data_IF_860013897846
#
_entry.id   IF_860013897846
#
_cell.length_a   1.000
_cell.length_b   1.000
_cell.length_c   1.000
_cell.angle_alpha   90.00
_cell.angle_beta   90.00
_cell.angle_gamma   90.00
#
_symmetry.space_group_name_H-M   'P 1'
#
loop_
_entity.id
_entity.type
_entity.pdbx_description
1 polymer ?
#
# COMPACT_ATOMS: atom_id res chain seq x y z
N UNK A 1 10.95 13.05 -31.02
CA UNK A 1 9.50 12.64 -30.24
C UNK A 1 8.99 12.42 -29.41
N UNK A 2 8.38 12.77 -28.29
CA UNK A 2 8.18 12.71 -27.18
C UNK A 2 6.93 11.55 -27.23
N UNK A 3 6.96 10.67 -26.20
CA UNK A 3 6.53 9.43 -26.15
C UNK A 3 5.26 10.17 -25.17
N UNK A 4 4.35 9.90 -26.20
CA UNK A 4 3.00 10.08 -24.92
C UNK A 4 2.76 9.27 -24.37
N UNK A 5 3.02 9.00 -23.14
CA UNK A 5 2.44 7.95 -21.99
C UNK A 5 1.29 7.75 -21.83
N UNK A 6 0.23 6.65 -21.82
CA UNK A 6 -1.17 6.78 -21.28
C UNK A 6 -0.94 6.91 -19.77
N UNK A 7 -2.03 7.38 -19.25
CA UNK A 7 -2.34 7.32 -18.08
C UNK A 7 -2.20 6.32 -17.01
N UNK A 8 -2.62 5.10 -17.98
CA UNK A 8 -2.54 3.72 -17.59
C UNK A 8 -0.92 3.13 -18.11
N UNK A 9 -0.26 3.23 -18.51
CA UNK A 9 1.33 3.02 -18.39
C UNK A 9 1.92 3.49 -17.39
N UNK A 10 1.50 5.17 -16.91
CA UNK A 10 2.43 5.62 -15.87
C UNK A 10 2.06 5.60 -14.97
N UNK A 11 0.67 4.51 -14.27
CA UNK A 11 0.03 3.79 -13.12
C UNK A 11 1.26 2.97 -12.92
N UNK A 12 1.06 1.73 -13.91
CA UNK A 12 1.80 0.68 -14.22
C UNK A 12 3.50 0.96 -13.32
N UNK A 13 3.86 1.95 -14.39
CA UNK A 13 5.48 2.20 -14.30
C UNK A 13 5.56 2.59 -12.58
N UNK A 14 4.74 3.18 -12.20
CA UNK A 14 4.35 4.20 -10.56
C UNK A 14 4.31 3.19 -9.82
N UNK A 15 3.49 2.09 -9.65
CA UNK A 15 3.13 0.76 -8.73
C UNK A 15 4.44 -0.08 -8.70
N UNK A 16 4.71 -0.26 -9.17
CA UNK A 16 6.45 -0.87 -9.11
C UNK A 16 7.16 -0.52 -8.65
N UNK A 17 7.50 0.65 -8.26
CA UNK A 17 8.23 1.78 -7.69
C UNK A 17 7.97 1.63 -6.85
N UNK A 18 6.91 2.12 -6.35
CA UNK A 18 6.08 2.43 -5.08
C UNK A 18 6.32 1.22 -4.20
N UNK A 19 7.64 1.73 -3.08
CA UNK A 19 7.83 1.38 -1.81
C UNK A 19 7.41 1.74 -0.70
N UNK A 20 6.77 1.14 0.53
CA UNK A 20 6.59 2.31 1.65
C UNK A 20 7.74 2.76 2.20
N UNK A 21 8.69 1.76 2.52
CA UNK A 21 9.86 1.77 2.98
C UNK A 21 9.84 2.59 4.26
N UNK A 22 10.30 3.81 4.15
CA UNK A 22 10.55 4.88 5.45
C UNK A 22 9.46 6.15 5.35
N UNK A 23 8.49 6.11 4.24
CA UNK A 23 7.44 6.97 3.64
C UNK A 23 6.36 6.08 5.04
N UNK A 24 5.70 7.57 5.62
CA UNK A 24 4.57 7.29 6.51
C UNK A 24 2.93 6.32 5.80
N UNK A 25 2.69 5.60 6.42
CA UNK A 25 1.75 4.92 6.22
C UNK A 25 0.78 5.88 5.31
N UNK A 26 0.08 6.87 5.97
CA UNK A 26 -1.16 7.99 5.21
C UNK A 26 -0.68 8.13 3.61
N UNK A 27 1.04 8.56 3.60
CA UNK A 27 1.30 8.89 2.14
C UNK A 27 1.54 8.00 1.07
N UNK A 28 1.79 6.44 2.12
CA UNK A 28 1.88 5.66 1.05
C UNK A 28 0.27 5.19 0.54
N UNK A 29 -0.49 5.57 1.49
CA UNK A 29 -1.96 4.76 1.03
C UNK A 29 -2.26 5.31 0.08
N UNK A 30 -2.61 6.78 0.28
CA UNK A 30 -3.18 7.54 -0.54
C UNK A 30 -2.50 7.99 -1.95
N UNK A 31 -1.34 7.43 -2.23
CA UNK A 31 -0.12 7.17 -3.63
C UNK A 31 -0.96 5.94 -4.32
N UNK A 32 -0.88 4.70 -2.89
CA UNK A 32 -1.42 3.36 -3.78
C UNK A 32 -3.02 3.45 -4.27
N UNK A 33 -3.66 3.98 -3.56
CA UNK A 33 -4.92 4.20 -3.76
C UNK A 33 -5.71 4.54 -5.46
N UNK A 34 -4.37 6.73 -5.25
CA UNK A 34 -4.68 7.33 -6.74
C UNK A 34 -4.34 6.41 -7.59
N UNK A 35 -3.05 5.21 -7.71
CA UNK A 35 -2.47 4.54 -8.73
C UNK A 35 -3.73 3.42 -8.91
N UNK A 36 -3.62 2.65 -8.24
CA UNK A 36 -5.09 1.41 -8.24
C UNK A 36 -6.64 1.99 -9.03
N UNK A 37 -6.96 2.78 -8.54
CA UNK A 37 -8.21 3.48 -8.87
C UNK A 37 -7.78 3.81 -10.83
N UNK A 38 -6.60 3.86 -10.79
CA UNK A 38 -6.19 4.52 -12.31
C UNK A 38 -5.73 3.37 -13.47
N UNK A 39 -5.49 2.03 -12.51
CA UNK A 39 -5.32 1.20 -13.18
C UNK A 39 -6.37 0.08 -13.52
N UNK A 40 -7.52 0.57 -13.03
CA UNK A 40 -9.02 -0.27 -13.05
C UNK A 40 -8.52 -1.85 -12.98
N UNK A 41 -7.61 -2.46 -11.84
CA UNK A 41 -7.39 -4.25 -11.66
C UNK A 41 -8.48 -4.29 -10.71
N UNK A 42 -9.23 -5.22 -10.23
CA UNK A 42 -9.31 -6.26 -9.26
C UNK A 42 -8.99 -5.94 -7.83
N UNK A 43 -9.75 -6.17 -7.35
CA UNK A 43 -9.45 -6.67 -5.61
C UNK A 43 -8.38 -7.05 -5.40
N UNK A 44 -8.28 -8.60 -5.60
CA UNK A 44 -6.75 -9.50 -5.57
C UNK A 44 -5.57 -8.61 -5.91
N UNK A 45 -5.95 -8.31 -7.30
CA UNK A 45 -4.83 -7.82 -8.00
C UNK A 45 -3.81 -6.51 -7.10
N UNK A 46 -5.20 -5.96 -6.60
CA UNK A 46 -4.73 -4.68 -5.92
C UNK A 46 -4.32 -5.07 -4.54
N UNK A 47 -4.91 -6.00 -4.15
CA UNK A 47 -4.24 -6.67 -2.65
C UNK A 47 -3.09 -7.18 -2.52
N UNK A 48 -2.58 -7.87 -3.86
CA UNK A 48 -1.34 -8.51 -3.67
C UNK A 48 -0.45 -7.68 -3.72
N UNK A 49 -0.47 -6.05 -4.86
CA UNK A 49 0.42 -5.23 -5.25
C UNK A 49 0.73 -4.33 -3.89
N UNK A 50 -0.73 -4.15 -2.92
CA UNK A 50 -0.54 -3.66 -1.84
C UNK A 50 0.66 -4.08 -0.61
N UNK A 51 0.43 -5.73 -0.87
CA UNK A 51 0.98 -6.33 0.27
C UNK A 51 2.74 -6.50 -0.59
N UNK A 52 2.99 -6.46 -1.59
CA UNK A 52 4.37 -6.44 -1.95
C UNK A 52 5.06 -4.76 -1.92
N UNK A 53 4.28 -4.23 -1.49
CA UNK A 53 5.04 -2.98 -1.57
C UNK A 53 4.85 -1.92 -0.69
N UNK A 54 4.07 -2.68 0.83
CA UNK A 54 3.93 -2.53 1.85
C UNK A 54 4.89 -2.82 2.74
N UNK A 55 5.33 -1.94 4.19
CA UNK A 55 6.44 -2.56 4.86
C UNK A 55 6.62 -4.28 5.53
N UNK A 56 7.12 -5.34 5.48
CA UNK A 56 6.85 -7.09 5.90
C UNK A 56 6.45 -6.85 7.08
N UNK A 57 6.88 -5.85 8.15
CA UNK A 57 6.89 -6.09 9.35
C UNK A 57 4.80 -6.14 9.89
N UNK A 58 4.25 -4.98 8.59
CA UNK A 58 2.83 -4.78 8.14
C UNK A 58 2.14 -6.09 8.30
N UNK A 59 3.02 -6.50 6.95
CA UNK A 59 1.90 -7.77 6.43
C UNK A 59 2.25 -9.18 7.59
N UNK A 60 3.20 -9.08 8.18
CA UNK A 60 3.87 -10.28 9.48
C UNK A 60 2.64 -9.56 10.36
N UNK A 61 2.22 -8.20 10.75
CA UNK A 61 1.49 -8.38 11.40
C UNK A 61 -0.13 -8.50 11.40
N UNK A 62 -0.32 -8.38 10.06
CA UNK A 62 -1.93 -8.57 9.46
C UNK A 62 -1.78 -10.25 9.64
N UNK A 63 -0.96 -10.55 9.50
CA UNK A 63 -0.76 -12.75 9.30
C UNK A 63 -1.53 -12.98 10.38
N UNK A 64 -0.22 -12.57 11.40
CA UNK A 64 -0.34 -12.87 12.80
C UNK A 64 -2.02 -12.81 13.67
N UNK A 65 -2.81 -11.57 13.39
CA UNK A 65 -4.08 -11.14 13.94
C UNK A 65 -4.92 -11.59 13.00
N UNK A 66 -4.71 -12.20 12.01
CA UNK A 66 -6.07 -12.85 11.41
C UNK A 66 -6.48 -11.71 10.14
N UNK A 67 -6.45 -10.98 10.00
CA UNK A 67 -6.86 -9.77 9.58
C UNK A 67 -6.75 -9.71 7.98
N UNK A 68 -6.87 -10.69 7.29
CA UNK A 68 -6.76 -10.53 6.20
C UNK A 68 -7.80 -10.47 5.14
N UNK A 69 -8.28 -9.25 4.17
CA UNK A 69 -9.00 -9.23 3.99
C UNK A 69 -9.47 -9.70 2.18
N UNK A 70 -10.49 -10.06 1.35
CA UNK A 70 -10.38 -10.25 -0.12
C UNK A 70 -11.11 -8.68 -0.54
N UNK A 71 -11.38 -7.67 -0.26
CA UNK A 71 -11.98 -6.97 -0.48
C UNK A 71 -11.03 -5.57 -0.31
N UNK A 72 -10.50 -4.69 -1.28
CA UNK A 72 -9.09 -3.80 -1.18
C UNK A 72 -9.75 -2.85 0.13
N UNK A 73 -10.98 -2.12 0.10
CA UNK A 73 -11.05 -1.29 0.54
C UNK A 73 -10.74 -1.91 2.28
N UNK A 74 -11.26 -2.98 3.10
CA UNK A 74 -11.33 -3.58 3.85
C UNK A 74 -9.67 -3.73 4.33
N UNK A 75 -9.04 -4.54 3.81
CA UNK A 75 -7.59 -4.69 3.41
C UNK A 75 -6.60 -3.72 3.48
N UNK A 76 -7.12 -2.21 3.00
CA UNK A 76 -6.46 -1.13 3.20
C UNK A 76 -6.76 -0.55 4.60
N UNK A 77 -8.14 -0.82 5.40
CA UNK A 77 -7.98 0.02 6.76
C UNK A 77 -7.45 -0.82 7.94
N UNK A 78 -7.32 -2.49 7.51
CA UNK A 78 -6.60 -3.16 8.44
C UNK A 78 -5.19 -3.03 8.40
N UNK A 79 -4.46 -2.56 7.17
CA UNK A 79 -3.28 -2.54 7.45
C UNK A 79 -2.11 -1.03 7.94
N UNK A 80 -3.86 -0.08 7.09
CA UNK A 80 -3.38 1.68 7.69
C UNK A 80 -3.41 1.37 9.26
N UNK A 81 -4.26 0.71 9.63
CA UNK A 81 -4.50 0.82 11.59
C UNK A 81 -3.26 0.06 11.89
N UNK A 82 -3.14 -0.95 11.45
CA UNK A 82 -1.36 -1.74 11.94
C UNK A 82 -0.39 -0.61 11.63
N UNK A 83 -0.42 -0.32 10.78
CA UNK A 83 0.95 0.26 10.31
C UNK A 83 1.02 1.90 11.11
N UNK A 84 -0.33 2.38 11.51
CA UNK A 84 -0.49 3.98 12.63
C UNK A 84 -0.13 3.16 13.54
N UNK A 85 -0.41 1.70 13.93
CA UNK A 85 0.09 1.87 15.30
C UNK A 85 1.62 1.35 15.93
N UNK A 86 2.05 0.81 14.44
CA UNK A 86 3.50 0.46 14.41
C UNK A 86 4.40 2.02 14.72
N UNK A 87 3.72 2.56 13.97
CA UNK A 87 4.69 3.81 13.61
C UNK A 87 4.88 5.01 15.10
N UNK A 88 2.86 5.07 15.27
CA UNK A 88 3.40 5.26 16.97
C UNK A 88 4.28 4.57 18.10
N UNK A 89 4.29 3.09 17.63
CA UNK A 89 4.95 2.40 18.89
C UNK A 89 6.19 2.85 18.83
N UNK A 90 6.84 3.33 17.52
CA UNK A 90 8.55 3.44 17.18
C UNK A 90 8.45 5.12 18.14
N UNK A 91 7.53 5.78 17.05
CA UNK A 91 7.31 7.57 17.92
C UNK A 91 7.36 7.09 19.67
N UNK A 92 6.94 6.73 20.24
CA UNK A 92 6.52 6.82 21.91
C UNK A 92 8.18 5.48 22.42
N UNK A 93 8.54 5.00 21.49
CA UNK A 93 9.94 4.15 22.06
C UNK A 93 11.21 5.00 21.95
N UNK A 94 11.30 6.29 20.99
CA UNK A 94 12.05 7.35 20.70
C UNK A 94 13.34 6.75 19.96
N UNK A 95 13.10 6.47 18.44
CA UNK A 95 13.96 5.94 17.80
C UNK A 95 15.71 5.45 18.26
#
# INVERSE_FOLDING_TARGET
MRKVISECDYAHQRIEHLKQGAMKIDDFMVKFEALVTKLGITNLQAIDLLEQNINQEIIQALFYQGKQKTVLEEAMVEIFQIGCAMEMYHFMKGN
#
